data_IF_738469939810
#
_entry.id   IF_738469939810
#
_cell.length_a   1.000
_cell.length_b   1.000
_cell.length_c   1.000
_cell.angle_alpha   90.00
_cell.angle_beta   90.00
_cell.angle_gamma   90.00
#
_symmetry.space_group_name_H-M   'P 1'
#
loop_
_entity.id
_entity.type
_entity.pdbx_description
1 polymer ?
#
# COMPACT_ATOMS: atom_id res chain seq x y z
N UNK A 1 4.69 -2.95 14.39
CA UNK A 1 4.48 -1.39 13.59
C UNK A 1 4.51 -0.90 14.78
N UNK A 2 5.40 0.37 15.04
CA UNK A 2 4.88 1.56 16.51
C UNK A 2 3.61 2.20 16.27
N UNK A 3 3.36 2.39 17.61
CA UNK A 3 1.54 2.77 17.29
C UNK A 3 1.46 3.91 16.81
N UNK A 4 1.92 4.80 15.85
CA UNK A 4 1.87 5.85 15.52
C UNK A 4 0.73 5.26 13.71
N UNK A 5 1.38 4.55 13.63
CA UNK A 5 0.68 3.93 12.25
C UNK A 5 -0.82 3.47 12.26
N UNK A 6 -1.02 2.84 13.19
CA UNK A 6 -2.60 2.58 13.94
C UNK A 6 -3.82 3.39 13.38
N UNK A 7 -3.34 4.66 13.87
CA UNK A 7 -4.03 5.68 13.77
C UNK A 7 -3.65 6.60 12.65
N UNK A 8 -2.66 6.61 11.80
CA UNK A 8 -2.64 7.47 10.72
C UNK A 8 -3.51 7.50 10.14
N UNK A 9 -3.69 8.55 9.52
CA UNK A 9 -5.08 8.93 8.30
C UNK A 9 -5.06 8.53 7.04
N UNK A 10 -3.82 8.12 6.72
CA UNK A 10 -3.44 7.41 5.44
C UNK A 10 -4.05 6.02 5.53
N UNK A 11 -4.00 5.19 4.42
CA UNK A 11 -4.10 3.43 4.52
C UNK A 11 -2.62 3.24 4.38
N UNK A 12 -2.31 2.41 5.23
CA UNK A 12 -1.15 1.42 5.39
C UNK A 12 -1.14 0.04 5.27
N UNK A 13 -0.90 -0.50 3.90
CA UNK A 13 -0.84 -2.39 3.91
C UNK A 13 0.73 -2.58 3.62
N UNK A 14 0.55 -3.58 4.22
CA UNK A 14 2.40 -4.50 4.21
C UNK A 14 1.63 -6.12 3.95
N UNK A 15 2.06 -6.39 2.49
CA UNK A 15 2.64 -7.88 2.47
C UNK A 15 3.72 -8.36 2.74
N UNK A 16 3.85 -10.01 2.60
CA UNK A 16 5.02 -10.75 2.56
C UNK A 16 5.44 -11.04 1.36
N UNK A 17 6.34 -11.80 1.01
CA UNK A 17 7.02 -12.27 -0.42
C UNK A 17 6.08 -13.32 -1.00
N UNK A 18 4.90 -13.75 -0.51
CA UNK A 18 3.86 -14.79 -0.99
C UNK A 18 2.32 -13.91 -1.13
N UNK A 19 2.60 -12.40 -1.16
CA UNK A 19 1.79 -11.13 -1.32
C UNK A 19 0.64 -11.30 -0.11
N UNK A 20 0.75 -12.09 0.56
CA UNK A 20 -0.45 -12.06 1.79
C UNK A 20 -0.07 -10.53 2.74
N UNK A 21 -1.52 -10.39 3.33
CA UNK A 21 -1.19 -9.39 3.91
C UNK A 21 -1.60 -9.95 5.22
N UNK A 22 0.10 -9.14 5.89
CA UNK A 22 -0.19 -9.44 7.27
C UNK A 22 0.14 -8.40 7.64
N UNK A 23 -0.51 -7.25 7.13
CA UNK A 23 -0.35 -5.60 8.66
C UNK A 23 -1.29 -4.86 7.28
N UNK A 24 -2.14 -4.42 8.00
CA UNK A 24 -3.32 -3.10 7.77
C UNK A 24 -3.51 -2.27 9.15
N UNK A 25 -3.16 -0.66 9.02
CA UNK A 25 -3.56 -0.03 9.62
C UNK A 25 -5.10 0.47 9.72
N UNK A 26 -5.80 0.96 10.87
CA UNK A 26 -7.70 1.19 11.28
C UNK A 26 -8.23 1.62 9.61
N UNK A 27 -7.17 2.41 9.04
CA UNK A 27 -7.65 3.43 7.98
C UNK A 27 -7.76 2.26 6.59
N UNK A 28 -6.55 1.67 6.50
CA UNK A 28 -6.53 0.66 5.82
C UNK A 28 -7.91 -0.42 5.75
N UNK A 29 -7.88 -0.94 6.74
CA UNK A 29 -9.20 -1.22 7.44
C UNK A 29 -10.81 -1.23 7.15
N UNK A 30 -10.85 0.38 7.60
CA UNK A 30 -11.99 0.90 7.01
C UNK A 30 -12.53 1.06 5.70
N UNK A 31 -10.95 1.02 4.68
CA UNK A 31 -11.17 1.94 3.63
C UNK A 31 -11.55 -0.09 2.43
N UNK A 32 -11.37 -1.23 3.53
CA UNK A 32 -11.89 -2.33 2.66
C UNK A 32 -12.69 -3.18 3.41
N UNK A 33 -13.48 -2.37 4.39
CA UNK A 33 -14.53 -3.02 5.13
C UNK A 33 -15.68 -3.46 4.84
N UNK A 34 -15.98 -3.03 3.23
CA UNK A 34 -17.02 -3.94 2.33
C UNK A 34 -16.40 -5.26 1.47
N UNK A 35 -15.01 -5.25 1.67
CA UNK A 35 -14.71 -6.39 1.18
C UNK A 35 -14.16 -7.47 2.16
N UNK A 36 -14.51 -7.51 3.59
CA UNK A 36 -13.67 -8.01 4.95
C UNK A 36 -12.99 -7.50 5.95
N UNK A 37 -12.54 -6.35 5.21
CA UNK A 37 -11.76 -5.17 6.73
C UNK A 37 -10.45 -5.94 6.60
N UNK A 38 -10.51 -5.79 8.24
CA UNK A 38 -9.24 -6.69 8.84
C UNK A 38 -9.51 -8.04 8.94
N UNK A 39 -10.50 -9.15 8.24
CA UNK A 39 -10.85 -9.78 8.09
C UNK A 39 -9.47 -10.86 6.49
N UNK A 40 -9.41 -9.50 6.33
CA UNK A 40 -8.46 -10.02 4.90
C UNK A 40 -6.59 -10.00 5.11
N UNK A 41 -6.21 -9.67 6.80
CA UNK A 41 -5.02 -10.53 7.14
C UNK A 41 -5.08 -11.51 6.65
N UNK A 42 -3.51 -12.45 6.45
CA UNK A 42 -3.44 -13.32 5.63
C UNK A 42 -4.04 -14.07 4.47
N UNK A 43 -4.50 -13.29 3.74
CA UNK A 43 -5.69 -13.54 2.58
C UNK A 43 -4.17 -12.76 1.26
N UNK A 44 -4.12 -13.52 0.31
CA UNK A 44 -3.54 -13.13 -0.87
C UNK A 44 -3.90 -11.65 -1.28
N UNK A 45 -3.22 -10.16 -1.38
CA UNK A 45 -3.37 -9.13 -1.93
C UNK A 45 -4.09 -9.63 -4.00
N UNK A 46 -3.05 -10.22 -4.42
CA UNK A 46 -3.58 -10.87 -6.05
C UNK A 46 -4.83 -10.57 -6.68
N UNK A 47 -5.59 -11.46 -5.92
CA UNK A 47 -6.88 -11.77 -5.97
C UNK A 47 -7.91 -10.83 -6.50
N UNK A 48 -7.37 -9.62 -6.13
CA UNK A 48 -8.41 -8.21 -6.25
C UNK A 48 -7.35 -7.14 -7.59
N UNK A 49 -6.45 -7.87 -8.15
CA UNK A 49 -5.55 -7.09 -9.27
C UNK A 49 -5.92 -7.86 -10.64
N UNK A 50 -5.75 -7.00 -11.63
CA UNK A 50 -5.58 -7.22 -13.07
C UNK A 50 -4.13 -7.82 -13.00
N UNK A 51 -4.07 -8.72 -14.49
CA UNK A 51 -2.39 -9.16 -14.80
C UNK A 51 -1.41 -8.35 -14.93
N UNK A 52 -2.14 -6.67 -15.10
CA UNK A 52 -0.93 -5.92 -15.33
C UNK A 52 -0.55 -5.59 -14.30
N UNK A 53 -1.31 -5.60 -13.43
CA UNK A 53 -1.17 -4.63 -11.36
C UNK A 53 -0.58 -6.09 -10.81
N UNK A 54 -1.03 -7.31 -10.88
CA UNK A 54 0.02 -8.38 -10.54
C UNK A 54 1.66 -8.40 -11.20
N UNK A 55 2.14 -8.38 -12.47
CA UNK A 55 3.11 -7.87 -13.02
C UNK A 55 4.11 -6.87 -12.24
N UNK A 56 2.98 -5.78 -12.15
CA UNK A 56 4.21 -5.08 -11.30
C UNK A 56 4.58 -5.11 -10.29
N UNK A 57 3.76 -6.00 -9.41
CA UNK A 57 4.03 -5.89 -7.97
C UNK A 57 5.14 -7.09 -8.04
N UNK A 58 5.01 -8.27 -8.61
CA UNK A 58 6.11 -9.03 -8.74
C UNK A 58 7.35 -8.90 -9.10
N UNK A 59 7.70 -7.48 -10.32
CA UNK A 59 8.81 -6.84 -10.74
C UNK A 59 8.97 -6.06 -9.59
N UNK A 60 8.05 -5.27 -8.94
CA UNK A 60 8.62 -4.42 -7.44
C UNK A 60 9.30 -5.14 -6.50
N UNK A 61 8.77 -6.87 -6.05
CA UNK A 61 9.09 -7.17 -5.05
C UNK A 61 10.42 -8.37 -5.48
N UNK A 62 10.57 -8.58 -7.26
CA UNK A 62 12.16 -8.95 -7.81
C UNK A 62 13.22 -7.86 -7.61
N UNK A 63 12.94 -6.35 -8.29
CA UNK A 63 14.20 -5.21 -7.94
C UNK A 63 14.22 -5.08 -6.91
N UNK A 64 13.33 -5.10 -5.70
CA UNK A 64 13.24 -4.19 -4.82
C UNK A 64 13.13 -2.79 -4.94
N UNK A 65 11.77 -2.38 -6.10
CA UNK A 65 11.78 -1.01 -6.78
C UNK A 65 10.77 -0.49 -6.13
N UNK A 66 10.17 1.13 -6.41
CA UNK A 66 8.82 1.21 -6.11
C UNK A 66 7.79 1.38 -7.36
N UNK A 67 6.90 1.96 -7.74
CA UNK A 67 5.44 2.25 -8.41
C UNK A 67 4.89 3.11 -7.78
N UNK A 68 4.82 4.39 -8.01
CA UNK A 68 4.35 5.57 -7.46
C UNK A 68 3.49 6.66 -8.17
N UNK A 69 2.10 6.79 -7.89
CA UNK A 69 1.65 7.71 -8.66
C UNK A 69 0.09 7.92 -7.98
N UNK A 70 -0.62 9.07 -8.86
CA UNK A 70 -1.64 9.60 -8.65
C UNK A 70 -3.08 9.04 -9.38
N UNK A 71 -4.14 8.58 -8.83
CA UNK A 71 -5.20 8.13 -9.34
C UNK A 71 -6.61 8.88 -8.71
N UNK A 72 -7.36 8.67 -9.27
CA UNK A 72 -8.91 9.11 -9.34
C UNK A 72 -9.76 7.99 -9.06
N UNK A 73 -10.54 7.87 -7.73
CA UNK A 73 -11.39 6.54 -7.60
C UNK A 73 -12.24 6.68 -6.75
N UNK A 74 -13.39 6.34 -7.11
CA UNK A 74 -14.49 6.65 -6.43
C UNK A 74 -14.67 8.46 -5.46
N UNK A 75 -14.23 9.19 -6.52
CA UNK A 75 -14.71 10.57 -6.84
C UNK A 75 -13.46 11.19 -5.61
N UNK A 76 -12.48 11.04 -5.40
CA UNK A 76 -10.77 10.61 -4.56
C UNK A 76 -9.86 10.67 -5.34
N UNK A 77 -9.41 11.72 -5.64
CA UNK A 77 -7.47 11.77 -5.91
C UNK A 77 -6.57 11.28 -4.59
N UNK A 78 -6.09 10.20 -4.94
CA UNK A 78 -4.96 9.61 -4.12
C UNK A 78 -3.79 9.54 -4.73
N UNK A 79 -2.97 9.59 -3.85
CA UNK A 79 -1.52 8.77 -3.96
C UNK A 79 -1.07 7.43 -3.64
N UNK A 80 -1.15 6.74 -4.65
CA UNK A 80 -0.65 5.38 -4.11
C UNK A 80 1.14 5.33 -4.05
N UNK A 81 1.92 5.08 -2.90
CA UNK A 81 3.02 4.68 -2.88
C UNK A 81 3.53 2.95 -3.04
N UNK A 82 3.71 1.99 -3.56
CA UNK A 82 4.11 0.72 -3.32
C UNK A 82 5.36 0.69 -3.73
N UNK A 83 6.19 -0.08 -2.93
CA UNK A 83 7.43 -0.22 -2.64
C UNK A 83 7.84 -1.77 -1.78
N UNK A 84 8.77 -2.33 -2.15
CA UNK A 84 9.40 -3.36 -1.61
C UNK A 84 9.91 -2.95 -0.34
N UNK A 85 9.57 -3.31 0.85
CA UNK A 85 10.00 -3.20 2.23
C UNK A 85 11.53 -4.24 2.28
N UNK A 86 12.11 -4.11 3.12
CA UNK A 86 13.67 -5.22 3.82
C UNK A 86 13.33 -5.60 4.76
N UNK A 87 13.70 -6.68 5.43
CA UNK A 87 13.86 -6.89 6.64
C UNK A 87 15.46 -6.46 7.18
N UNK A 88 15.56 -6.62 8.18
CA UNK A 88 16.70 -6.52 8.81
C UNK A 88 17.99 -6.84 8.56
N UNK A 89 18.21 -7.76 7.94
CA UNK A 89 19.15 -8.25 7.22
C UNK A 89 19.58 -7.88 5.48
N UNK A 90 18.75 -6.98 4.67
CA UNK A 90 18.46 -5.74 4.17
C UNK A 90 17.82 -6.85 2.67
N UNK A 91 17.30 -8.00 2.93
CA UNK A 91 16.73 -8.83 1.96
C UNK A 91 14.99 -8.20 1.54
N UNK A 92 14.66 -8.10 0.43
CA UNK A 92 13.03 -7.54 0.34
C UNK A 92 12.66 -8.98 0.98
N UNK A 93 11.69 -8.08 1.87
CA UNK A 93 10.89 -9.31 2.55
C UNK A 93 9.34 -9.06 2.14
N UNK A 94 8.53 -8.12 0.89
CA UNK A 94 7.29 -8.22 0.17
C UNK A 94 7.15 -6.73 0.15
N UNK A 95 6.07 -6.24 0.27
CA UNK A 95 5.84 -4.74 -0.50
C UNK A 95 4.76 -3.89 0.51
N UNK A 96 5.26 -2.64 1.10
CA UNK A 96 4.48 -1.54 1.38
C UNK A 96 3.90 -0.97 0.31
N UNK A 97 2.53 -0.74 1.13
CA UNK A 97 1.87 -0.11 -0.18
C UNK A 97 0.69 1.43 0.79
N UNK A 98 0.73 2.18 0.63
CA UNK A 98 0.52 3.13 1.08
C UNK A 98 -0.62 4.16 0.34
N UNK A 99 -2.02 4.11 0.89
CA UNK A 99 -3.03 4.93 -0.22
C UNK A 99 -3.61 6.32 0.57
N UNK A 100 -2.80 7.20 -0.10
CA UNK A 100 -2.98 9.01 0.85
C UNK A 100 -4.52 9.16 0.10
N UNK A 101 -5.04 10.08 0.41
CA UNK A 101 -6.18 10.86 -0.24
C UNK A 101 -5.58 12.07 -0.52
N UNK A 102 -5.47 12.79 -1.58
CA UNK A 102 -4.97 14.30 -1.64
C UNK A 102 -6.06 15.23 -1.49
N UNK A 103 -5.96 16.20 -1.04
CA UNK A 103 -6.77 17.29 -0.95
C UNK A 103 -6.58 18.02 -2.77
N UNK A 104 -7.60 18.20 -3.27
CA UNK A 104 -8.06 19.11 -4.25
C UNK A 104 -6.62 20.11 -4.59
N UNK A 105 -6.62 20.80 -3.68
CA UNK A 105 -5.88 22.07 -3.61
C UNK A 105 -4.78 22.04 -3.08
N UNK A 106 -3.87 20.93 -3.21
CA UNK A 106 -2.96 20.19 -2.34
C UNK A 106 -1.56 21.38 -2.53
N UNK A 107 -0.96 22.18 -1.88
CA UNK A 107 -0.09 22.77 -1.89
C UNK A 107 1.16 22.73 -2.76
N UNK A 108 1.94 23.15 -3.56
CA UNK A 108 3.28 22.25 -3.95
C UNK A 108 4.64 23.59 -3.78
N UNK A 109 5.43 23.18 -2.92
CA UNK A 109 6.36 24.14 -2.68
C UNK A 109 7.69 23.62 -3.01
N UNK A 110 8.58 24.35 -3.44
CA UNK A 110 9.79 23.91 -4.01
C UNK A 110 10.64 24.52 -2.98
N UNK A 111 11.54 24.13 -2.41
CA UNK A 111 12.59 24.52 -1.27
C UNK A 111 13.86 23.86 -1.96
N UNK A 112 15.03 24.53 -1.43
CA UNK A 112 16.42 24.54 -2.09
C UNK A 112 17.43 24.19 -0.79
#
# INVERSE_FOLDING_TARGET
MPDWVTNFPGAVMVSDLEHRIIYMNDKSAATYEKDGGRALLGKEMIGCHNERSKAIIQKLVESGGQNVYTIDKAGQKKLIYQSAWRDEQGAVAGLVELSLVLPPDMPHFVRG
#
